data_IF_515144771781
#
_entry.id   IF_515144771781
#
_cell.length_a   1.000
_cell.length_b   1.000
_cell.length_c   1.000
_cell.angle_alpha   90.00
_cell.angle_beta   90.00
_cell.angle_gamma   90.00
#
_symmetry.space_group_name_H-M   'P 1'
#
loop_
_entity.id
_entity.type
_entity.pdbx_description
1 polymer ?
#
# COMPACT_ATOMS: atom_id res chain seq x y z
N UNK A 1 0.06 39.00 -14.06
CA UNK A 1 -0.71 37.24 -13.94
C UNK A 1 0.35 36.32 -14.39
N UNK A 2 0.90 35.58 -13.54
CA UNK A 2 1.73 34.41 -13.56
C UNK A 2 1.44 33.29 -14.06
N UNK A 3 1.90 33.65 -15.44
CA UNK A 3 1.77 32.62 -16.50
C UNK A 3 2.36 30.96 -16.00
N UNK A 4 1.61 29.83 -15.57
CA UNK A 4 1.88 28.67 -14.96
C UNK A 4 2.54 28.02 -16.29
N UNK A 5 3.70 28.39 -16.24
CA UNK A 5 4.86 26.95 -17.36
C UNK A 5 3.79 26.03 -17.41
N UNK A 6 3.04 25.46 -18.42
CA UNK A 6 2.54 23.97 -19.41
C UNK A 6 3.50 23.30 -19.16
N UNK A 7 3.66 22.96 -18.29
CA UNK A 7 4.74 21.06 -18.18
C UNK A 7 4.47 20.48 -19.11
N UNK A 8 5.17 20.23 -20.18
CA UNK A 8 5.43 20.06 -21.38
C UNK A 8 5.60 18.50 -20.83
N UNK A 9 4.43 17.04 -21.54
CA UNK A 9 3.98 15.74 -21.37
C UNK A 9 5.52 15.12 -22.05
N UNK A 10 5.95 14.56 -21.77
CA UNK A 10 7.46 13.80 -22.21
C UNK A 10 7.77 12.57 -21.56
N UNK A 11 8.56 11.59 -22.23
CA UNK A 11 9.15 10.62 -21.58
C UNK A 11 9.19 10.68 -20.24
N UNK A 12 9.68 12.01 -19.61
CA UNK A 12 10.59 12.18 -18.18
C UNK A 12 8.88 12.60 -17.21
N UNK A 13 8.38 12.26 -17.91
CA UNK A 13 6.57 12.70 -17.31
C UNK A 13 6.13 11.63 -16.63
N UNK A 14 6.40 10.00 -16.45
CA UNK A 14 5.94 8.68 -16.42
C UNK A 14 7.17 8.51 -15.20
N UNK A 15 6.22 8.27 -14.05
CA UNK A 15 7.06 7.30 -13.18
C UNK A 15 6.60 6.57 -12.38
N UNK A 16 7.58 5.26 -12.49
CA UNK A 16 7.38 3.85 -11.90
C UNK A 16 7.85 3.91 -10.39
N UNK A 17 6.47 3.71 -9.72
CA UNK A 17 6.54 3.40 -8.27
C UNK A 17 6.85 2.41 -7.61
N UNK A 18 8.38 1.72 -7.45
CA UNK A 18 8.70 0.26 -7.36
C UNK A 18 8.80 -0.18 -5.34
N UNK A 19 8.60 -1.01 -5.34
CA UNK A 19 8.44 -1.82 -3.71
C UNK A 19 7.28 -0.24 -2.79
N UNK A 20 7.84 -0.64 -1.72
CA UNK A 20 7.06 0.28 -0.71
C UNK A 20 6.72 1.38 -1.27
N UNK A 21 7.32 1.97 -1.72
CA UNK A 21 6.83 3.79 -2.04
C UNK A 21 5.50 3.68 -3.15
N UNK A 22 5.26 2.63 -3.82
CA UNK A 22 3.87 2.43 -4.94
C UNK A 22 2.71 2.33 -3.55
N UNK A 23 2.99 1.71 -2.67
CA UNK A 23 1.93 0.96 -1.20
C UNK A 23 1.49 2.71 -0.70
N UNK A 24 3.18 3.66 -0.14
CA UNK A 24 2.74 4.69 0.05
C UNK A 24 2.25 5.91 0.24
N UNK A 25 2.24 5.65 -1.42
CA UNK A 25 1.91 6.91 -2.18
C UNK A 25 0.59 6.83 -2.71
N UNK A 26 0.04 5.18 -2.77
CA UNK A 26 -1.82 5.20 -3.03
C UNK A 26 -2.05 3.97 -1.95
N UNK A 27 -2.06 4.16 -0.74
CA UNK A 27 -2.51 2.99 0.26
C UNK A 27 -3.62 2.71 0.03
N UNK A 28 -4.55 3.28 -0.42
CA UNK A 28 -6.12 2.59 -0.65
C UNK A 28 -5.89 1.30 -1.71
N UNK A 29 -5.00 1.49 -2.49
CA UNK A 29 -5.01 0.18 -2.91
C UNK A 29 -4.76 -1.27 -2.91
N UNK A 30 -3.75 -0.66 -1.76
CA UNK A 30 -4.13 -2.16 -0.77
C UNK A 30 -4.77 -2.24 0.27
N UNK A 31 -5.64 -1.75 0.41
CA UNK A 31 -6.07 -1.58 1.95
C UNK A 31 -7.80 -0.94 1.97
N UNK A 32 -7.75 -0.72 0.56
CA UNK A 32 -9.23 -0.54 -0.01
C UNK A 32 -9.55 1.13 0.38
N UNK A 33 -9.41 1.78 1.28
CA UNK A 33 -9.23 3.27 2.22
C UNK A 33 -8.07 3.63 2.36
N UNK A 34 -8.17 4.96 2.36
CA UNK A 34 -6.59 5.54 3.14
C UNK A 34 -7.29 6.03 4.79
N UNK A 35 -8.41 5.96 5.16
CA UNK A 35 -8.72 6.18 6.57
C UNK A 35 -8.73 5.28 7.50
N UNK A 36 -9.86 5.28 8.29
CA UNK A 36 -9.76 4.94 9.54
C UNK A 36 -9.80 3.03 9.43
N UNK A 37 -10.89 3.58 8.20
CA UNK A 37 -11.15 1.35 8.03
C UNK A 37 -10.08 1.09 7.37
N UNK A 38 -9.16 1.14 5.98
CA UNK A 38 -8.12 0.96 5.72
C UNK A 38 -7.04 0.98 6.70
N UNK A 39 -7.16 1.61 7.79
CA UNK A 39 -5.63 1.40 8.98
C UNK A 39 -6.75 0.10 9.51
N UNK A 40 -7.63 -0.28 10.08
CA UNK A 40 -8.45 -1.35 10.75
C UNK A 40 -8.23 -2.87 9.93
N UNK A 41 -8.59 -2.27 8.65
CA UNK A 41 -7.93 -3.62 7.60
C UNK A 41 -6.41 -3.88 7.66
N UNK A 42 -5.34 -3.14 7.73
CA UNK A 42 -4.49 -3.08 7.90
C UNK A 42 -4.03 -4.12 9.00
N UNK A 43 -4.47 -3.78 10.32
CA UNK A 43 -4.15 -4.46 11.20
C UNK A 43 -4.69 -6.26 11.30
N UNK A 44 -5.98 -6.33 10.51
CA UNK A 44 -6.64 -7.59 10.26
C UNK A 44 -5.32 -8.28 9.33
N UNK A 45 -5.01 -7.96 8.17
CA UNK A 45 -4.02 -8.56 7.48
C UNK A 45 -2.69 -9.15 8.58
N UNK A 46 -1.88 -8.24 9.14
CA UNK A 46 -1.23 -9.10 10.59
C UNK A 46 -2.27 -10.26 10.84
N UNK A 47 -2.67 -9.78 11.83
CA UNK A 47 -4.22 -11.30 12.22
C UNK A 47 -4.21 -12.42 11.79
N UNK A 48 -4.79 -11.99 10.25
CA UNK A 48 -4.51 -13.39 9.56
C UNK A 48 -3.54 -14.01 8.89
N UNK A 49 -2.21 -13.44 8.46
CA UNK A 49 -1.03 -13.98 7.93
C UNK A 49 -0.69 -14.65 9.27
N UNK A 50 -0.85 -14.35 10.49
CA UNK A 50 -0.54 -14.95 12.12
C UNK A 50 -1.36 -16.46 12.20
N UNK A 51 -2.34 -16.23 11.54
CA UNK A 51 -3.18 -17.42 11.81
C UNK A 51 -3.35 -18.32 10.76
N UNK A 52 -3.19 -18.20 9.37
CA UNK A 52 -2.28 -19.15 8.31
C UNK A 52 -0.81 -19.52 8.88
N UNK A 53 0.20 -18.40 9.56
CA UNK A 53 1.35 -19.33 10.02
C UNK A 53 0.53 -20.32 10.77
N UNK A 54 -0.38 -20.35 12.12
CA UNK A 54 -0.66 -21.38 13.24
C UNK A 54 -1.08 -22.72 12.62
N UNK A 55 -1.94 -21.80 11.17
CA UNK A 55 -3.06 -23.16 10.92
C UNK A 55 -1.68 -24.44 9.74
N UNK A 56 -0.64 -23.29 9.57
CA UNK A 56 0.60 -24.24 8.64
C UNK A 56 1.48 -24.76 9.72
N UNK A 57 1.06 -24.77 10.85
CA UNK A 57 2.04 -25.44 12.03
C UNK A 57 3.22 -24.34 12.58
N UNK A 58 3.39 -23.53 12.09
CA UNK A 58 4.58 -22.78 12.57
C UNK A 58 4.25 -22.06 14.07
N UNK A 59 3.23 -22.17 14.27
CA UNK A 59 2.44 -21.00 15.72
C UNK A 59 2.14 -21.91 16.94
N UNK A 60 1.82 -23.00 16.64
CA UNK A 60 1.19 -24.52 17.88
C UNK A 60 2.52 -24.58 18.05
N UNK A 61 2.79 -24.60 19.67
CA UNK A 61 3.98 -24.79 20.64
C UNK A 61 3.92 -26.02 20.07
N UNK A 62 4.73 -26.81 20.43
CA UNK A 62 4.57 -27.91 20.99
C UNK A 62 4.06 -28.18 22.24
#
# INVERSE_FOLDING_TARGET
MANAKAQAYNDNSITKLEGPDRVRKRPAVIFGTAGLEGCQHSVFEILSNSVDEARSGYGVGE
#
